data_IF_130800600881
#
_entry.id   IF_130800600881
#
_cell.length_a   1.000
_cell.length_b   1.000
_cell.length_c   1.000
_cell.angle_alpha   90.00
_cell.angle_beta   90.00
_cell.angle_gamma   90.00
#
_symmetry.space_group_name_H-M   'P 1'
#
loop_
_entity.id
_entity.type
_entity.pdbx_description
1 polymer ?
#
# COMPACT_ATOMS: atom_id res chain seq x y z
N UNK A 1 10.00 -12.43 21.01
CA UNK A 1 10.99 -13.32 21.12
C UNK A 1 11.83 -14.07 20.11
N UNK A 2 13.31 -14.27 20.16
CA UNK A 2 13.65 -14.79 19.25
C UNK A 2 13.59 -16.29 18.57
N UNK A 3 13.67 -16.87 17.37
CA UNK A 3 13.92 -18.13 17.32
C UNK A 3 14.44 -18.54 16.76
N UNK A 4 15.22 -20.25 16.92
CA UNK A 4 15.88 -21.15 16.25
C UNK A 4 15.24 -22.00 15.46
N UNK A 5 15.26 -22.11 13.40
CA UNK A 5 14.68 -23.02 12.79
C UNK A 5 16.16 -23.86 13.22
N UNK A 6 15.44 -25.55 12.81
CA UNK A 6 16.47 -26.67 12.28
C UNK A 6 16.72 -26.66 10.77
N UNK A 7 17.50 -26.71 10.59
CA UNK A 7 18.04 -26.98 9.34
C UNK A 7 19.43 -28.37 9.46
N UNK A 8 19.08 -29.12 8.16
CA UNK A 8 20.25 -30.52 7.92
C UNK A 8 21.37 -30.02 7.21
N UNK A 9 22.44 -30.05 7.97
CA UNK A 9 23.52 -30.00 6.79
C UNK A 9 24.09 -31.28 7.06
N UNK A 10 24.71 -31.85 6.38
CA UNK A 10 25.33 -32.87 5.99
C UNK A 10 25.05 -34.06 6.75
N UNK A 11 23.44 -34.23 6.63
CA UNK A 11 23.15 -35.70 7.54
C UNK A 11 23.07 -35.27 9.01
N UNK A 12 23.24 -34.03 9.32
CA UNK A 12 23.03 -33.73 10.94
C UNK A 12 22.43 -32.63 11.27
N UNK A 13 21.67 -32.68 12.12
CA UNK A 13 20.62 -31.41 12.46
C UNK A 13 21.46 -30.12 13.09
N UNK A 14 21.58 -29.44 12.81
CA UNK A 14 21.69 -27.96 12.64
C UNK A 14 21.29 -26.98 13.52
N UNK A 15 20.73 -25.66 14.13
CA UNK A 15 20.18 -24.81 14.21
C UNK A 15 20.97 -23.76 13.86
N UNK A 16 19.85 -23.10 12.63
CA UNK A 16 19.74 -21.64 12.32
C UNK A 16 19.02 -20.64 13.37
N UNK A 17 19.90 -19.43 12.86
CA UNK A 17 18.95 -18.04 13.76
C UNK A 17 17.64 -17.83 12.52
N UNK A 18 16.42 -17.91 13.54
CA UNK A 18 14.88 -17.73 12.77
C UNK A 18 14.63 -16.32 12.53
N UNK A 19 14.95 -15.94 13.65
CA UNK A 19 14.37 -14.27 13.98
C UNK A 19 15.25 -13.89 15.16
N UNK A 20 15.27 -12.54 14.69
CA UNK A 20 16.34 -11.43 15.59
C UNK A 20 14.98 -11.19 16.33
N UNK A 21 15.17 -11.02 17.62
CA UNK A 21 13.77 -10.03 18.62
C UNK A 21 14.37 -8.51 18.71
N UNK A 22 13.49 -7.79 18.37
CA UNK A 22 13.76 -6.17 18.70
C UNK A 22 13.11 -5.34 19.85
N UNK A 23 13.55 -5.85 20.75
CA UNK A 23 13.00 -5.11 22.34
C UNK A 23 12.72 -3.94 22.63
N UNK A 24 12.85 -3.21 21.52
CA UNK A 24 12.20 -1.56 21.29
C UNK A 24 11.26 -1.39 20.53
N UNK A 25 10.51 -2.91 20.20
CA UNK A 25 9.18 -2.17 19.70
C UNK A 25 8.03 -2.00 20.62
N UNK A 26 7.59 -0.67 19.81
CA UNK A 26 6.42 0.11 20.28
C UNK A 26 5.20 -0.19 19.86
N UNK A 27 3.89 0.16 20.34
CA UNK A 27 3.03 0.19 19.89
C UNK A 27 2.66 1.17 18.60
N UNK A 28 2.16 0.61 17.55
CA UNK A 28 1.86 1.60 17.04
C UNK A 28 0.86 2.97 17.19
N UNK A 29 0.96 4.05 16.62
CA UNK A 29 0.35 5.51 17.10
C UNK A 29 -0.69 6.02 15.90
N UNK A 30 -1.99 6.16 16.26
CA UNK A 30 -2.63 6.66 15.51
C UNK A 30 -2.87 8.18 16.06
N UNK A 31 -2.90 9.70 15.29
CA UNK A 31 -3.12 10.67 15.66
C UNK A 31 -4.24 11.17 14.43
N UNK A 32 -5.51 11.15 14.53
CA UNK A 32 -6.65 11.56 13.79
C UNK A 32 -7.08 13.11 14.03
N UNK A 33 -7.06 13.76 12.75
CA UNK A 33 -7.76 15.25 12.90
C UNK A 33 -9.18 14.84 12.18
N UNK A 34 -10.16 15.22 12.45
CA UNK A 34 -11.55 15.39 11.92
C UNK A 34 -12.11 16.53 12.20
N UNK A 35 -13.10 17.11 10.89
CA UNK A 35 -13.87 17.92 11.02
C UNK A 35 -15.04 17.62 10.63
N UNK A 36 -16.09 17.53 11.17
CA UNK A 36 -17.51 17.06 10.40
C UNK A 36 -18.55 18.82 10.64
N UNK A 37 -19.76 18.73 9.25
CA UNK A 37 -20.44 19.81 9.41
C UNK A 37 -21.89 18.97 8.94
N UNK A 38 -22.79 19.45 10.41
CA UNK A 38 -23.97 18.97 9.62
C UNK A 38 -24.86 20.07 9.29
N UNK A 39 -25.59 20.57 8.32
CA UNK A 39 -25.95 21.20 8.20
C UNK A 39 -27.45 20.89 7.61
N UNK A 40 -28.85 21.58 7.66
CA UNK A 40 -29.87 21.45 7.49
C UNK A 40 -30.60 22.53 6.95
N UNK A 41 -31.24 22.42 6.14
CA UNK A 41 -31.84 23.62 5.04
C UNK A 41 -33.42 23.36 5.16
N UNK A 42 -34.59 24.61 4.59
CA UNK A 42 -36.02 24.44 4.35
C UNK A 42 -36.63 23.12 5.94
N UNK A 43 -36.42 24.06 6.61
CA UNK A 43 -37.18 22.93 8.01
C UNK A 43 -37.10 21.40 7.62
N UNK A 44 -35.29 21.29 7.33
CA UNK A 44 -34.92 19.85 7.66
C UNK A 44 -35.29 19.11 6.57
N UNK A 45 -36.00 19.93 5.11
CA UNK A 45 -35.98 19.38 3.52
C UNK A 45 -34.90 18.50 3.12
N UNK A 46 -33.83 19.43 3.31
CA UNK A 46 -32.27 18.72 2.78
C UNK A 46 -31.65 18.64 4.20
N UNK A 47 -30.90 17.86 4.47
CA UNK A 47 -30.08 17.76 5.47
C UNK A 47 -28.35 17.15 4.90
N UNK A 48 -27.56 17.72 4.93
CA UNK A 48 -26.14 17.25 4.30
C UNK A 48 -24.87 17.25 5.76
N UNK A 49 -24.40 16.10 5.81
CA UNK A 49 -23.45 15.56 7.11
C UNK A 49 -22.25 15.81 5.81
N UNK A 50 -21.23 16.60 6.49
CA UNK A 50 -20.03 16.61 5.47
C UNK A 50 -18.31 16.28 6.72
N UNK A 51 -17.52 15.54 6.47
CA UNK A 51 -17.17 14.98 7.35
C UNK A 51 -15.48 14.92 6.12
N UNK A 52 -14.47 15.59 6.89
CA UNK A 52 -13.25 15.68 6.34
C UNK A 52 -12.41 15.32 7.54
N UNK A 53 -11.52 14.10 7.15
CA UNK A 53 -10.80 13.82 8.54
C UNK A 53 -8.98 13.35 7.63
N UNK A 54 -7.98 13.24 8.51
CA UNK A 54 -6.95 13.30 8.24
C UNK A 54 -6.16 12.27 9.88
N UNK A 55 -6.07 11.43 8.97
CA UNK A 55 -5.28 10.20 9.85
C UNK A 55 -3.74 9.57 9.91
N UNK A 56 -3.12 10.22 10.77
CA UNK A 56 -1.30 9.38 10.31
C UNK A 56 -1.11 8.48 11.63
N UNK A 57 -0.76 7.63 10.73
CA UNK A 57 -0.05 6.45 11.91
C UNK A 57 1.55 6.70 11.58
N UNK A 58 1.99 6.19 13.06
CA UNK A 58 3.58 6.50 13.04
C UNK A 58 4.30 5.28 13.65
N UNK A 59 5.07 4.68 14.29
CA UNK A 59 5.58 3.74 14.52
C UNK A 59 5.06 2.09 14.07
N UNK A 60 4.44 2.55 12.61
CA UNK A 60 3.98 0.80 11.66
C UNK A 60 4.91 0.05 11.72
N UNK A 61 4.94 -1.06 12.51
CA UNK A 61 5.64 -2.54 12.03
C UNK A 61 5.79 -2.53 10.57
N UNK A 62 7.48 -2.25 10.36
CA UNK A 62 8.12 -2.61 8.61
C UNK A 62 9.29 -3.45 8.81
N UNK A 63 9.49 -4.15 7.97
CA UNK A 63 10.57 -5.11 7.69
C UNK A 63 12.00 -3.98 7.36
N UNK A 64 13.00 -4.22 8.17
CA UNK A 64 14.31 -3.80 7.61
C UNK A 64 14.91 -5.02 6.99
N UNK A 65 15.34 -5.22 5.91
CA UNK A 65 16.44 -5.98 5.55
C UNK A 65 17.65 -5.89 6.21
N UNK A 66 18.22 -6.99 6.19
CA UNK A 66 19.39 -6.76 6.94
C UNK A 66 20.23 -8.02 6.07
N UNK A 67 21.59 -7.49 5.72
CA UNK A 67 23.00 -8.80 5.13
C UNK A 67 22.72 -9.83 5.05
N UNK A 68 22.80 -10.56 4.61
CA UNK A 68 22.76 -12.35 4.75
C UNK A 68 23.65 -12.17 5.28
N UNK A 69 24.72 -12.05 5.64
CA UNK A 69 25.89 -12.34 6.70
C UNK A 69 24.70 -12.31 8.08
N UNK A 70 23.99 -11.94 8.05
CA UNK A 70 23.61 -11.45 9.70
C UNK A 70 22.73 -13.08 10.05
N UNK A 71 22.63 -13.71 9.13
CA UNK A 71 21.78 -15.23 9.25
C UNK A 71 20.49 -15.44 9.13
N UNK A 72 19.62 -13.65 9.15
CA UNK A 72 18.52 -13.78 8.85
C UNK A 72 18.33 -12.53 8.03
N UNK A 73 16.75 -12.73 7.39
CA UNK A 73 16.37 -11.50 6.13
C UNK A 73 16.01 -10.30 6.72
N UNK A 74 15.51 -10.63 7.93
CA UNK A 74 14.65 -8.88 8.30
C UNK A 74 14.65 -9.21 9.37
N UNK A 75 14.38 -7.84 10.33
CA UNK A 75 14.21 -7.35 11.58
C UNK A 75 12.82 -6.37 11.68
N UNK A 76 11.88 -6.86 12.13
CA UNK A 76 10.67 -6.12 12.64
C UNK A 76 11.02 -4.60 13.36
N UNK A 77 10.63 -3.38 12.78
CA UNK A 77 10.78 -2.21 13.55
C UNK A 77 9.59 -1.43 13.36
N UNK A 78 9.80 -0.21 14.33
CA UNK A 78 8.75 0.59 14.33
C UNK A 78 9.12 1.60 13.59
N UNK A 79 9.27 2.04 12.20
CA UNK A 79 9.96 2.83 10.72
C UNK A 79 9.24 3.16 10.03
N UNK A 80 7.71 2.53 10.04
CA UNK A 80 6.78 2.81 9.24
C UNK A 80 5.74 3.86 9.74
N UNK A 81 5.44 4.93 8.86
CA UNK A 81 4.39 6.22 8.69
C UNK A 81 3.74 5.65 7.27
N UNK A 82 2.30 5.66 7.85
CA UNK A 82 0.94 5.87 6.84
C UNK A 82 -0.12 6.88 7.32
N UNK A 83 -0.23 7.72 6.18
CA UNK A 83 -1.53 8.70 6.15
C UNK A 83 -2.73 8.36 5.57
N UNK A 84 -3.70 8.21 5.89
CA UNK A 84 -4.97 8.39 5.55
C UNK A 84 -5.83 9.63 5.39
N UNK A 85 -6.53 10.24 4.52
CA UNK A 85 -6.91 11.37 4.21
C UNK A 85 -8.25 11.26 3.33
N UNK A 86 -9.43 12.01 4.15
CA UNK A 86 -10.86 11.67 2.60
C UNK A 86 -11.40 12.67 3.40
N UNK A 87 -12.78 12.76 2.58
CA UNK A 87 -13.56 13.88 2.52
C UNK A 87 -14.70 12.79 2.17
N UNK A 88 -16.04 12.77 3.45
CA UNK A 88 -17.26 11.99 3.40
C UNK A 88 -18.70 12.79 2.94
N UNK A 89 -19.43 12.42 2.25
CA UNK A 89 -20.75 13.17 2.61
C UNK A 89 -21.98 12.39 2.53
N UNK A 90 -23.18 12.86 3.17
CA UNK A 90 -24.45 12.27 3.30
C UNK A 90 -25.27 13.22 2.76
N UNK A 91 -26.04 13.22 2.04
CA UNK A 91 -27.22 14.29 1.90
C UNK A 91 -28.40 13.11 1.86
N UNK A 92 -29.45 14.37 2.53
CA UNK A 92 -30.60 13.51 2.19
C UNK A 92 -31.54 14.78 2.20
N UNK A 93 -32.37 14.34 0.94
CA UNK A 93 -33.61 15.17 0.16
C UNK A 93 -34.75 14.46 0.44
N UNK A 94 -35.78 15.54 1.01
CA UNK A 94 -37.02 15.37 1.57
C UNK A 94 -37.55 15.73 0.48
N UNK A 95 -38.11 15.61 -0.89
CA UNK A 95 -38.87 15.76 -2.05
C UNK A 95 -39.57 16.10 -1.67
N UNK A 96 -40.78 15.07 -2.12
CA UNK A 96 -42.66 15.23 -1.53
C UNK A 96 -42.67 14.35 -0.13
N UNK A 97 -43.18 15.05 0.85
CA UNK A 97 -43.64 14.66 2.24
C UNK A 97 -45.51 15.59 1.95
N UNK A 98 -46.29 14.37 1.31
CA UNK A 98 -48.00 14.90 1.49
C UNK A 98 -48.49 13.88 2.52
N UNK A 99 -49.80 13.65 2.89
CA UNK A 99 -50.34 12.70 3.36
C UNK A 99 -50.33 11.16 2.36
N UNK A 100 -50.34 11.19 1.43
CA UNK A 100 -50.61 10.04 0.19
C UNK A 100 -49.43 9.77 -0.49
N UNK A 101 -48.76 10.41 -0.47
CA UNK A 101 -46.73 10.94 -0.99
C UNK A 101 -46.36 11.22 -0.17
N UNK A 102 -44.86 10.08 -0.42
CA UNK A 102 -43.54 10.77 0.20
C UNK A 102 -42.39 10.07 -0.53
N UNK A 103 -41.71 10.52 -0.57
CA UNK A 103 -40.47 10.75 -1.94
C UNK A 103 -39.04 11.12 -0.96
N UNK A 104 -38.61 10.49 -0.55
CA UNK A 104 -37.14 10.91 -0.12
C UNK A 104 -35.80 10.11 -1.01
N UNK A 105 -34.87 10.52 -1.37
CA UNK A 105 -33.56 10.83 -1.84
C UNK A 105 -32.35 10.63 -0.63
N UNK A 106 -31.83 9.48 -1.01
CA UNK A 106 -30.29 10.02 0.31
C UNK A 106 -29.33 9.60 -1.07
N UNK A 107 -28.57 10.51 -0.83
CA UNK A 107 -26.72 10.37 -1.50
C UNK A 107 -25.58 10.23 -0.57
N UNK A 108 -24.97 9.24 -0.62
CA UNK A 108 -23.76 9.65 -0.11
C UNK A 108 -22.66 8.96 -0.43
N UNK A 109 -21.56 9.34 -0.80
CA UNK A 109 -20.02 8.64 -1.11
C UNK A 109 -19.03 9.19 0.03
N UNK A 110 -17.50 9.01 -0.75
CA UNK A 110 -16.33 9.17 -0.22
C UNK A 110 -15.48 9.57 -0.64
N UNK A 111 -14.74 9.70 -0.59
CA UNK A 111 -13.14 9.97 -1.31
C UNK A 111 -12.10 9.77 -0.61
N UNK A 112 -11.30 8.96 -0.42
CA UNK A 112 -9.90 8.43 0.38
C UNK A 112 -8.83 8.55 -0.46
N UNK A 113 -7.69 9.18 0.25
CA UNK A 113 -6.69 9.11 -0.31
C UNK A 113 -5.66 8.29 1.06
N UNK A 114 -4.88 7.49 0.41
CA UNK A 114 -3.91 6.73 0.88
C UNK A 114 -2.41 7.26 0.44
N UNK A 115 -1.43 7.24 1.65
CA UNK A 115 -0.29 7.61 1.32
C UNK A 115 1.17 7.08 2.32
N UNK A 116 1.40 6.30 1.72
CA UNK A 116 3.00 5.95 2.40
C UNK A 116 3.54 6.83 2.71
N UNK A 117 3.93 7.60 3.71
CA UNK A 117 4.60 8.47 4.39
C UNK A 117 6.50 8.28 4.73
N UNK A 118 6.77 7.20 5.24
CA UNK A 118 7.91 6.88 5.29
C UNK A 118 7.68 5.52 5.35
N UNK A 119 8.78 4.73 5.02
CA UNK A 119 9.45 3.29 5.53
C UNK A 119 11.04 3.61 5.98
N UNK A 120 11.37 1.95 6.59
CA UNK A 120 12.50 1.75 6.92
C UNK A 120 13.68 2.23 5.91
N UNK A 121 14.73 2.43 5.71
CA UNK A 121 15.28 2.95 4.94
C UNK A 121 16.20 1.48 4.59
N UNK A 122 16.47 1.15 3.34
CA UNK A 122 17.05 0.07 2.83
C UNK A 122 18.05 0.38 1.45
N UNK A 123 18.49 1.35 0.93
CA UNK A 123 19.27 1.67 -0.06
C UNK A 123 18.59 1.56 -1.38
N UNK A 124 16.97 1.63 -1.37
CA UNK A 124 16.28 1.33 -2.58
C UNK A 124 15.92 2.81 -2.73
N UNK A 125 15.40 3.32 -4.03
CA UNK A 125 14.89 4.26 -4.43
C UNK A 125 13.13 4.18 -3.69
N UNK A 126 13.10 5.28 -3.01
CA UNK A 126 12.12 5.33 -2.21
C UNK A 126 11.49 4.55 -0.60
N UNK A 127 12.36 3.93 -0.84
CA UNK A 127 12.55 2.83 0.53
C UNK A 127 11.56 1.95 0.10
N UNK A 128 11.59 1.56 -1.16
CA UNK A 128 10.66 0.49 -1.61
C UNK A 128 10.62 -1.24 -1.11
N UNK A 129 9.79 -1.31 -0.52
CA UNK A 129 9.32 -2.66 0.11
C UNK A 129 8.70 -3.72 -0.57
N UNK A 130 8.74 -5.37 -0.69
CA UNK A 130 7.90 -5.96 -1.39
C UNK A 130 7.98 -5.96 -2.84
N UNK A 131 8.70 -5.05 -3.15
CA UNK A 131 8.90 -5.14 -4.49
C UNK A 131 9.50 -6.60 -5.58
N UNK A 132 9.15 -6.18 -6.74
CA UNK A 132 10.07 -7.51 -7.49
C UNK A 132 10.45 -6.72 -8.79
N UNK A 133 11.40 -7.47 -9.39
CA UNK A 133 12.34 -6.64 -10.63
C UNK A 133 11.45 -7.73 -12.12
N UNK A 134 11.37 -7.12 -12.84
CA UNK A 134 10.80 -7.41 -13.96
C UNK A 134 11.82 -6.85 -15.19
N UNK A 135 12.09 -7.86 -16.09
CA UNK A 135 13.02 -7.50 -17.55
C UNK A 135 12.43 -6.35 -18.29
N UNK A 136 12.91 -5.28 -19.08
CA UNK A 136 12.62 -4.52 -19.10
C UNK A 136 12.67 -4.51 -20.66
N UNK A 137 12.60 -5.91 -21.45
CA UNK A 137 12.51 -6.27 -22.82
C UNK A 137 13.74 -6.01 -23.78
N UNK A 138 14.96 -5.51 -22.83
CA UNK A 138 16.00 -4.71 -23.28
C UNK A 138 17.36 -5.93 -22.62
N UNK A 139 17.83 -6.50 -23.40
CA UNK A 139 19.37 -7.25 -22.83
C UNK A 139 18.73 -7.78 -21.78
N UNK A 140 19.79 -7.71 -20.42
CA UNK A 140 19.11 -8.39 -19.26
C UNK A 140 18.97 -7.53 -18.16
N UNK A 141 18.61 -6.07 -18.47
CA UNK A 141 18.28 -4.95 -17.90
C UNK A 141 16.96 -5.33 -17.05
N UNK A 142 16.86 -4.90 -16.26
CA UNK A 142 15.80 -4.99 -14.74
C UNK A 142 15.42 -3.51 -14.36
N UNK A 143 14.35 -4.13 -14.34
CA UNK A 143 13.63 -2.59 -13.04
C UNK A 143 13.03 -3.31 -12.06
N UNK A 144 13.02 -2.27 -10.63
CA UNK A 144 11.90 -2.63 -10.11
C UNK A 144 10.44 -1.89 -10.00
N UNK A 145 9.28 -2.88 -9.62
CA UNK A 145 7.84 -2.80 -9.59
C UNK A 145 7.16 -3.13 -8.76
N UNK A 146 6.43 -2.54 -8.75
CA UNK A 146 5.61 -2.71 -7.32
C UNK A 146 5.65 -2.58 -5.99
N UNK A 147 5.62 -2.89 -5.11
CA UNK A 147 5.59 -2.97 -3.63
C UNK A 147 5.06 -1.62 -2.67
N UNK A 148 5.25 -1.51 -1.61
CA UNK A 148 5.21 -0.40 -0.90
C UNK A 148 6.31 0.90 -1.05
N UNK A 149 6.37 2.40 -1.59
CA UNK A 149 6.83 2.93 -1.53
C UNK A 149 6.57 4.41 -1.33
N UNK A 150 7.52 5.15 -0.49
CA UNK A 150 7.62 6.70 -0.07
C UNK A 150 7.10 7.77 -0.80
N UNK A 151 5.74 7.85 -0.36
CA UNK A 151 5.37 8.86 -1.58
C UNK A 151 3.16 8.71 -2.24
N UNK A 152 3.97 7.12 -2.59
CA UNK A 152 2.97 6.58 -3.13
C UNK A 152 1.80 6.04 -2.53
N UNK A 153 0.29 5.61 -3.38
CA UNK A 153 -0.45 4.60 -2.70
C UNK A 153 -0.27 3.43 -2.27
N UNK A 154 -0.15 2.73 -1.43
CA UNK A 154 -0.58 0.97 -0.83
C UNK A 154 -1.00 0.61 -1.72
N UNK A 155 -0.71 -0.30 -2.53
CA UNK A 155 -1.68 -1.47 -3.28
C UNK A 155 -1.50 -1.06 -4.72
N UNK A 156 -1.07 -0.27 -5.46
CA UNK A 156 -0.93 0.14 -6.54
C UNK A 156 -0.36 -0.82 -7.31
N UNK A 157 -1.77 -1.76 -8.28
CA UNK A 157 -0.61 -3.04 -9.06
C UNK A 157 -0.27 -2.20 -10.48
N UNK A 158 1.02 -3.18 -10.97
CA UNK A 158 1.68 -2.64 -11.75
C UNK A 158 1.24 -4.32 -12.36
N UNK A 159 0.85 -4.06 -14.27
CA UNK A 159 0.76 -5.07 -15.10
C UNK A 159 1.58 -4.81 -16.29
N UNK A 160 1.91 -5.58 -17.28
CA UNK A 160 2.47 -5.18 -18.75
C UNK A 160 1.42 -4.78 -19.63
N UNK A 161 1.78 -3.93 -20.03
CA UNK A 161 0.74 -3.23 -21.70
C UNK A 161 1.16 -3.73 -22.35
N UNK A 162 0.47 -4.65 -23.38
CA UNK A 162 0.41 -5.02 -24.62
C UNK A 162 0.07 -4.27 -25.58
N UNK A 163 1.21 -3.13 -26.37
CA UNK A 163 1.22 -1.77 -27.28
C UNK A 163 0.98 -2.39 -28.53
N UNK A 164 1.06 -4.00 -28.67
CA UNK A 164 0.66 -4.84 -30.18
C UNK A 164 1.22 -6.12 -30.48
N UNK A 165 1.36 -6.75 -31.13
CA UNK A 165 1.70 -7.56 -31.99
C UNK A 165 2.63 -7.01 -32.89
N UNK A 166 4.36 -7.68 -33.22
CA UNK A 166 4.88 -7.40 -34.06
C UNK A 166 4.58 -8.57 -35.41
N UNK A 167 4.68 -8.44 -36.81
CA UNK A 167 3.83 -8.93 -37.55
C UNK A 167 5.12 -10.00 -38.40
N UNK A 168 6.73 -8.89 -38.10
CA UNK A 168 7.32 -9.76 -39.13
C UNK A 168 8.53 -9.44 -38.02
N UNK A 169 9.53 -10.61 -38.28
CA UNK A 169 10.94 -10.64 -37.42
C UNK A 169 11.68 -8.84 -37.45
N UNK A 170 11.63 -8.60 -38.87
CA UNK A 170 12.07 -7.40 -38.91
C UNK A 170 11.56 -5.85 -38.23
N UNK A 171 10.35 -5.73 -37.34
CA UNK A 171 9.60 -5.06 -36.71
C UNK A 171 10.50 -5.22 -35.56
N UNK A 172 10.59 -6.48 -35.12
CA UNK A 172 11.63 -6.32 -33.77
C UNK A 172 12.33 -5.64 -33.53
N UNK A 173 12.52 -4.44 -32.64
CA UNK A 173 13.91 -4.24 -32.06
C UNK A 173 14.95 -4.83 -31.66
N UNK A 174 16.18 -3.96 -32.30
CA UNK A 174 17.49 -4.95 -32.32
C UNK A 174 17.86 -5.05 -30.33
N UNK A 175 17.84 -6.01 -29.88
CA UNK A 175 18.33 -6.32 -27.78
C UNK A 175 17.19 -6.43 -27.35
N UNK A 176 15.93 -7.04 -28.27
CA UNK A 176 14.35 -7.30 -27.74
C UNK A 176 14.74 -8.84 -27.35
N UNK A 177 14.37 -9.48 -26.17
CA UNK A 177 15.01 -11.01 -25.33
C UNK A 177 13.33 -11.45 -25.24
N UNK A 178 13.39 -12.76 -25.39
CA UNK A 178 12.21 -13.19 -25.11
C UNK A 178 12.72 -14.18 -23.56
N UNK A 179 11.47 -13.52 -22.83
CA UNK A 179 11.64 -13.67 -21.07
C UNK A 179 11.18 -14.97 -21.28
N UNK A 180 10.18 -15.59 -22.33
CA UNK A 180 9.44 -17.13 -22.04
C UNK A 180 10.94 -18.27 -22.52
N UNK A 181 11.29 -18.24 -23.37
CA UNK A 181 12.13 -19.20 -23.75
C UNK A 181 13.74 -19.43 -23.14
N UNK A 182 13.36 -18.20 -22.31
CA UNK A 182 15.25 -18.50 -21.30
C UNK A 182 15.31 -19.47 -20.62
#
# INVERSE_FOLDING_TARGET
QGSYGSNTYNGATGFLLGSIPNPYLMWEKSRTFEIGLDLGFLENRINANLTYYNRLTSDKYANITVPSTSGVGSVVSNNGKFQNQGFEFELAFRIIDRKDWKWNLNWNGALNKNKVVALPDNGLERNRQDAYQVYTGYGDAKMWVGGYQEGQRPGDLYMFIADGIYKSQDEIPAGLIDITSG
#
